data_IF_961960196907
#
_entry.id   IF_961960196907
#
_cell.length_a   1.000
_cell.length_b   1.000
_cell.length_c   1.000
_cell.angle_alpha   90.00
_cell.angle_beta   90.00
_cell.angle_gamma   90.00
#
_symmetry.space_group_name_H-M   'P 1'
#
loop_
_entity.id
_entity.type
_entity.pdbx_description
1 polymer ?
#
# COMPACT_ATOMS: atom_id res chain seq x y z
N UNK A 1 -8.85 10.52 8.01
CA UNK A 1 -8.63 8.66 8.12
C UNK A 1 -7.41 8.29 8.71
N UNK A 2 -7.45 7.52 9.26
CA UNK A 2 -6.11 6.72 10.00
C UNK A 2 -6.27 5.46 9.59
N UNK A 3 -5.73 5.15 8.58
CA UNK A 3 -5.39 3.93 7.90
C UNK A 3 -4.49 3.24 8.23
N UNK A 4 -5.10 1.88 8.91
CA UNK A 4 -3.79 1.23 9.08
C UNK A 4 -3.14 0.48 8.16
N UNK A 5 -2.49 0.72 7.07
CA UNK A 5 -2.01 -0.17 6.00
C UNK A 5 -0.73 -0.16 6.45
N UNK A 6 0.05 -1.04 5.92
CA UNK A 6 1.18 -1.69 5.88
C UNK A 6 2.17 -0.96 4.26
N UNK A 7 3.24 0.22 4.06
CA UNK A 7 3.79 -0.26 3.17
C UNK A 7 5.18 -0.35 2.87
N UNK A 8 4.91 -2.19 2.64
CA UNK A 8 6.29 -2.70 2.41
C UNK A 8 7.00 -2.63 1.95
N UNK A 9 8.56 -2.78 1.96
CA UNK A 9 10.01 -2.44 1.33
C UNK A 9 9.70 -3.03 -0.13
N UNK A 10 9.00 -4.27 -0.30
CA UNK A 10 8.54 -4.92 -1.44
C UNK A 10 7.94 -3.99 -2.58
N UNK A 11 6.49 -3.39 -1.86
CA UNK A 11 5.97 -2.04 -2.51
C UNK A 11 6.70 -0.90 -3.26
N UNK A 12 7.40 -0.65 -2.13
CA UNK A 12 8.42 0.31 -2.18
C UNK A 12 9.63 0.29 -3.97
N UNK A 13 9.98 -1.05 -3.91
CA UNK A 13 10.86 -1.72 -4.67
C UNK A 13 10.18 -1.83 -6.23
N UNK A 14 9.13 -2.38 -5.82
CA UNK A 14 7.92 -2.60 -7.28
C UNK A 14 7.41 -1.71 -7.94
N UNK A 15 7.24 -0.47 -6.98
CA UNK A 15 7.16 1.19 -7.41
C UNK A 15 8.64 1.70 -7.89
N UNK A 16 9.81 1.30 -7.57
CA UNK A 16 11.00 1.54 -7.91
C UNK A 16 11.39 1.38 -9.58
N UNK A 17 11.25 0.01 -9.48
CA UNK A 17 11.50 -1.02 -10.73
C UNK A 17 10.29 -0.09 -11.71
N UNK A 18 9.30 0.29 -11.05
CA UNK A 18 8.37 0.55 -12.44
C UNK A 18 8.95 2.00 -12.79
N UNK A 19 9.18 2.32 -11.84
CA UNK A 19 9.79 3.70 -12.32
C UNK A 19 11.25 4.02 -13.07
N UNK A 20 11.99 3.05 -13.08
CA UNK A 20 13.02 2.90 -14.17
C UNK A 20 12.43 2.53 -14.76
N UNK A 21 12.04 1.39 -15.63
CA UNK A 21 11.56 0.81 -16.70
C UNK A 21 10.99 1.75 -17.26
N UNK A 22 9.52 2.62 -16.85
CA UNK A 22 9.34 3.76 -17.81
C UNK A 22 9.92 5.32 -17.79
N UNK A 23 11.64 5.14 -17.27
CA UNK A 23 11.87 6.59 -17.68
C UNK A 23 11.56 7.85 -16.60
N UNK A 24 10.11 7.30 -15.15
CA UNK A 24 9.63 8.12 -14.83
C UNK A 24 10.82 8.78 -13.27
N UNK A 25 11.11 7.81 -13.01
CA UNK A 25 12.31 8.03 -12.32
C UNK A 25 13.07 9.11 -11.66
N UNK A 26 13.72 9.48 -13.44
CA UNK A 26 14.05 10.57 -13.60
C UNK A 26 13.49 11.72 -13.86
N UNK A 27 12.49 11.42 -13.90
CA UNK A 27 11.28 12.90 -13.88
C UNK A 27 10.70 13.22 -12.60
N UNK A 28 11.18 12.61 -11.66
CA UNK A 28 11.01 13.03 -10.16
C UNK A 28 11.90 14.03 -9.66
N UNK A 29 11.38 14.83 -8.73
CA UNK A 29 11.98 15.75 -7.90
C UNK A 29 13.12 15.65 -7.29
N UNK A 30 14.50 15.65 -7.48
CA UNK A 30 15.38 15.07 -6.74
C UNK A 30 15.01 14.80 -5.61
N UNK A 31 14.24 15.76 -4.47
CA UNK A 31 14.21 15.03 -3.10
C UNK A 31 12.86 13.78 -2.95
N UNK A 32 12.66 13.56 -4.03
CA UNK A 32 11.23 12.65 -3.92
C UNK A 32 12.17 11.16 -4.84
N UNK A 33 13.08 11.58 -5.45
CA UNK A 33 13.96 10.33 -5.97
C UNK A 33 14.52 9.93 -4.61
N UNK A 34 15.25 11.10 -4.05
CA UNK A 34 16.15 10.04 -2.51
C UNK A 34 15.02 9.76 -1.86
N UNK A 35 13.93 10.02 -1.48
CA UNK A 35 13.03 9.67 -0.14
C UNK A 35 12.44 8.69 -0.65
N UNK A 36 11.92 7.88 -2.21
CA UNK A 36 12.08 6.53 -2.63
C UNK A 36 13.31 5.68 -2.44
N UNK A 37 14.38 6.06 -2.85
CA UNK A 37 15.35 5.47 -2.54
C UNK A 37 15.86 5.03 -1.67
N UNK A 38 16.05 5.90 -0.21
CA UNK A 38 16.32 5.77 0.90
C UNK A 38 15.24 4.70 1.23
N UNK A 39 14.02 5.27 1.70
CA UNK A 39 13.01 4.10 2.08
C UNK A 39 13.50 2.74 1.57
N UNK A 40 13.50 2.62 -0.13
CA UNK A 40 13.59 1.43 -0.92
C UNK A 40 14.68 0.36 0.24
N UNK A 41 15.90 1.50 0.82
CA UNK A 41 17.22 0.90 0.82
C UNK A 41 17.17 0.11 2.45
N UNK A 42 16.52 1.38 3.00
CA UNK A 42 16.54 1.50 4.80
C UNK A 42 15.31 0.98 5.38
N UNK A 43 13.95 1.08 4.69
CA UNK A 43 13.12 0.66 5.35
C UNK A 43 12.07 -0.74 4.92
N UNK A 44 12.63 -1.68 5.92
CA UNK A 44 11.42 -2.96 5.85
C UNK A 44 10.16 -2.67 6.16
N UNK A 45 9.59 -1.32 6.76
CA UNK A 45 7.84 -1.26 7.38
C UNK A 45 8.31 0.46 6.67
N UNK A 46 7.08 0.79 6.57
CA UNK A 46 6.45 2.35 6.57
C UNK A 46 5.71 2.20 8.09
N UNK A 47 5.98 3.12 8.79
CA UNK A 47 5.33 3.19 9.94
C UNK A 47 4.33 4.36 10.35
N UNK A 48 5.60 5.29 10.04
CA UNK A 48 5.07 6.90 9.89
C UNK A 48 3.91 7.04 9.01
N UNK A 49 2.73 7.92 9.51
CA UNK A 49 1.87 8.32 8.04
C UNK A 49 1.81 9.23 7.13
N UNK A 50 2.99 10.68 7.77
CA UNK A 50 3.27 11.08 7.23
C UNK A 50 4.11 10.92 5.80
N UNK A 51 4.79 9.85 6.00
CA UNK A 51 5.82 9.18 5.29
C UNK A 51 5.40 8.41 3.85
N UNK A 52 4.04 7.95 4.38
CA UNK A 52 3.16 6.99 3.42
C UNK A 52 2.15 8.08 2.48
N UNK A 53 1.93 9.24 2.96
CA UNK A 53 1.44 10.27 2.40
C UNK A 53 2.22 10.78 1.03
N UNK A 54 3.32 10.90 1.69
CA UNK A 54 4.34 11.59 0.90
C UNK A 54 4.65 10.31 -0.43
N UNK A 55 4.83 8.89 0.40
CA UNK A 55 5.29 7.53 -0.92
C UNK A 55 3.74 7.81 -1.81
N UNK A 56 2.58 7.91 -0.92
CA UNK A 56 1.10 7.85 -2.31
C UNK A 56 1.34 8.81 -3.42
N UNK A 57 1.98 10.15 -3.15
CA UNK A 57 2.25 11.44 -3.98
C UNK A 57 3.11 10.90 -5.22
N UNK A 58 4.08 10.17 -4.50
CA UNK A 58 5.25 9.78 -5.34
C UNK A 58 4.25 8.92 -6.23
N UNK A 59 4.21 7.84 -5.63
CA UNK A 59 3.80 6.41 -6.55
C UNK A 59 2.94 6.91 -7.50
N UNK A 60 2.05 7.69 -7.41
CA UNK A 60 0.78 8.43 -8.13
C UNK A 60 1.57 9.03 -9.85
N UNK A 61 2.50 9.89 -9.25
CA UNK A 61 3.62 10.71 -9.92
C UNK A 61 4.08 9.13 -11.07
N UNK A 62 4.46 8.22 -10.46
CA UNK A 62 4.98 7.16 -11.57
C UNK A 62 4.43 6.43 -12.11
N UNK A 63 2.52 6.21 -11.01
CA UNK A 63 1.74 5.26 -12.01
C UNK A 63 0.79 5.26 -11.16
N UNK A 64 -0.27 5.96 -11.82
CA UNK A 64 -1.54 5.94 -11.13
C UNK A 64 -2.31 4.80 -11.21
N UNK A 65 -1.94 3.85 -12.26
CA UNK A 65 -2.84 2.33 -11.84
C UNK A 65 -2.01 1.96 -10.14
N UNK A 66 -0.66 1.85 -9.98
CA UNK A 66 -0.10 1.22 -8.93
C UNK A 66 -0.62 2.22 -7.87
N UNK A 67 -0.65 3.54 -7.62
CA UNK A 67 -1.83 4.32 -6.75
C UNK A 67 -2.88 3.77 -6.68
N UNK A 68 -3.84 3.53 -7.61
CA UNK A 68 -5.48 2.68 -7.36
C UNK A 68 -5.28 1.90 -7.04
N UNK A 69 -4.71 0.54 -7.11
CA UNK A 69 -4.61 -0.65 -6.59
C UNK A 69 -4.32 -0.56 -5.04
N UNK A 70 -3.41 0.69 -4.81
CA UNK A 70 -2.84 0.73 -3.23
C UNK A 70 -4.01 1.06 -1.92
N UNK A 71 -5.00 2.32 -3.19
CA UNK A 71 -5.80 2.76 -2.68
C UNK A 71 -7.46 1.75 -2.41
N UNK A 72 -7.59 0.89 -3.58
CA UNK A 72 -8.72 -0.27 -3.91
C UNK A 72 -8.41 -1.26 -2.33
N UNK A 73 -6.96 -1.60 -2.57
CA UNK A 73 -6.54 -2.85 -1.37
C UNK A 73 -6.57 -1.94 0.13
N UNK A 74 -6.34 -1.19 -0.22
CA UNK A 74 -7.04 -0.16 1.39
C UNK A 74 -8.42 0.09 2.13
N UNK A 75 -9.14 0.46 1.27
CA UNK A 75 -10.47 0.37 1.39
C UNK A 75 -10.97 -0.92 1.72
N UNK A 76 -10.84 -2.14 0.92
CA UNK A 76 -11.28 -3.51 0.68
C UNK A 76 -10.17 -4.09 2.11
N UNK A 77 -9.15 -3.82 2.70
CA UNK A 77 -8.50 -3.94 4.16
C UNK A 77 -9.72 -3.99 5.27
N UNK A 78 -9.97 -2.53 4.96
CA UNK A 78 -10.73 -2.06 5.89
C UNK A 78 -12.08 -2.66 6.33
N UNK A 79 -12.98 -2.86 4.87
CA UNK A 79 -14.14 -3.60 5.20
C UNK A 79 -14.16 -5.21 5.38
N UNK A 80 -13.48 -5.65 4.89
CA UNK A 80 -12.75 -6.74 5.84
C UNK A 80 -12.87 -7.19 6.92
N UNK A 81 -11.96 -5.95 7.41
CA UNK A 81 -11.25 -6.11 8.89
C UNK A 81 -12.82 -6.17 9.77
N UNK A 82 -13.69 -4.97 9.66
CA UNK A 82 -15.34 -4.87 9.65
C UNK A 82 -16.28 -5.72 9.70
N UNK A 83 -15.82 -6.98 8.63
CA UNK A 83 -16.57 -7.88 8.46
C UNK A 83 -15.96 -9.25 9.18
N UNK A 84 -14.65 -9.26 9.52
CA UNK A 84 -14.11 -10.47 10.69
C UNK A 84 -14.35 -10.25 11.86
N UNK A 85 -14.56 -9.07 12.30
CA UNK A 85 -14.79 -8.85 13.53
C UNK A 85 -16.47 -8.86 13.48
N UNK A 86 -17.51 -9.08 12.90
CA UNK A 86 -18.92 -9.08 12.89
C UNK A 86 -18.97 -10.80 12.80
N UNK A 87 -17.85 -11.42 11.76
CA UNK A 87 -18.41 -12.66 12.17
C UNK A 87 -17.52 -13.63 13.25
N UNK A 88 -16.31 -12.98 13.51
CA UNK A 88 -15.79 -13.46 15.30
C UNK A 88 -16.59 -13.12 16.14
N UNK A 89 -17.96 -12.18 16.40
CA UNK A 89 -18.77 -11.84 17.51
C UNK A 89 -19.74 -13.16 17.11
N UNK A 90 -20.23 -13.24 16.10
CA UNK A 90 -21.06 -14.50 15.69
C UNK A 90 -20.65 -16.23 16.12
N UNK A 91 -19.38 -15.79 16.75
CA UNK A 91 -18.61 -17.09 16.91
C UNK A 91 -17.66 -18.02 15.23
N UNK A 92 -17.67 -17.23 14.35
CA UNK A 92 -17.21 -17.66 13.24
C UNK A 92 -15.53 -17.78 13.66
N UNK A 93 -14.75 -18.67 14.43
CA UNK A 93 -13.49 -18.75 14.23
C UNK A 93 -12.45 -18.28 13.38
N UNK A 94 -12.70 -19.19 11.94
CA UNK A 94 -12.57 -18.83 10.89
C UNK A 94 -12.35 -17.86 10.23
N UNK A 95 -13.22 -16.84 10.58
CA UNK A 95 -13.16 -15.78 9.33
C UNK A 95 -11.90 -15.21 9.74
N UNK A 96 -10.54 -15.56 10.78
CA UNK A 96 -9.62 -14.64 10.23
C UNK A 96 -8.51 -14.78 9.40
N UNK A 97 -9.06 -16.22 9.03
CA UNK A 97 -8.50 -16.23 7.40
C UNK A 97 -8.38 -15.55 6.13
N UNK A 98 -9.86 -14.94 6.15
CA UNK A 98 -10.20 -14.13 4.96
C UNK A 98 -8.93 -12.49 5.16
N UNK A 99 -8.74 -12.36 5.89
CA UNK A 99 -7.22 -11.58 6.08
C UNK A 99 -6.24 -11.70 5.35
N UNK A 100 -6.21 -12.98 5.07
CA UNK A 100 -4.37 -13.68 3.89
C UNK A 100 -4.94 -13.27 2.88
N UNK A 101 -6.13 -13.70 2.35
CA UNK A 101 -6.73 -13.62 0.65
C UNK A 101 -6.77 -12.22 0.17
N UNK A 102 -5.79 -11.32 -0.62
CA UNK A 102 -5.56 -10.56 -1.31
C UNK A 102 -6.91 -10.18 -2.23
N UNK A 103 -7.18 -11.23 -3.06
CA UNK A 103 -8.12 -11.29 -3.82
C UNK A 103 -9.25 -10.66 -3.45
N UNK A 104 -9.86 -11.03 -2.38
CA UNK A 104 -11.40 -10.61 -1.56
C UNK A 104 -11.39 -9.42 -1.21
N UNK A 105 -10.02 -8.67 -0.71
CA UNK A 105 -9.60 -7.35 -0.09
C UNK A 105 -9.73 -6.51 -1.50
N UNK A 106 -9.08 -7.36 -2.59
CA UNK A 106 -8.95 -5.65 -4.00
C UNK A 106 -10.38 -5.69 -4.54
N UNK A 107 -11.06 -6.57 -4.39
CA UNK A 107 -12.31 -6.86 -5.08
C UNK A 107 -13.61 -5.99 -4.29
N UNK A 108 -13.62 -5.49 -2.82
CA UNK A 108 -14.13 -5.18 -2.06
C UNK A 108 -13.83 -3.29 -1.84
N UNK A 109 -12.86 -2.90 -2.74
CA UNK A 109 -12.67 -1.73 -2.92
C UNK A 109 -12.44 -0.88 -4.13
#
# INVERSE_FOLDING_TARGET
MNLAYTITQQTIHTALKIAWRTGKYFKLHPAERAILHLTAKILTQVKSQTLKEILLKIFDKISPKLTLKLKAFMIGLEIVKKRVEQALMFGYKKARSWMKDTNPILSLG
#
